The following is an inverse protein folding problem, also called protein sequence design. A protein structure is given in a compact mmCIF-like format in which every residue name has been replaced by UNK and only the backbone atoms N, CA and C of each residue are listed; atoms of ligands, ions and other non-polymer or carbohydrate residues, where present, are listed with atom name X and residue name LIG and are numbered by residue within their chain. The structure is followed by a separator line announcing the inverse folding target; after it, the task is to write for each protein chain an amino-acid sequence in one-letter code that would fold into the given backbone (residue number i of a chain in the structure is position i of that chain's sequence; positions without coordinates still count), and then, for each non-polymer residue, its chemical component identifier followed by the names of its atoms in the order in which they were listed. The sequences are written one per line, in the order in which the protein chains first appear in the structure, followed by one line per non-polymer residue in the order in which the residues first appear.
data_IF_425687140267
#
_entry.id   IF_425687140267
#
_cell.length_a   1.000
_cell.length_b   1.000
_cell.length_c   1.000
_cell.angle_alpha   90.00
_cell.angle_beta   90.00
_cell.angle_gamma   90.00
#
_symmetry.space_group_name_H-M   'P 1'
#
loop_
_entity.id
_entity.type
_entity.pdbx_description
1 polymer ?
#
# COMPACT_ATOMS: atom_id res chain seq x y z
N UNK A 1 -2.71 0.07 -7.32
CA UNK A 1 -2.07 1.27 -6.17
C UNK A 1 -2.26 0.72 -4.81
N UNK A 2 -1.21 0.95 -4.47
CA UNK A 2 -1.03 0.76 -2.57
C UNK A 2 -1.87 1.69 -1.60
N UNK A 3 -2.61 1.27 -0.75
CA UNK A 3 -3.70 2.21 -0.13
C UNK A 3 -2.74 2.52 1.33
N UNK A 4 -3.09 3.92 1.94
CA UNK A 4 -2.69 4.34 2.75
C UNK A 4 -3.64 4.23 3.80
N UNK A 5 -3.40 4.55 5.01
CA UNK A 5 -4.18 4.44 6.20
C UNK A 5 -5.11 4.82 6.52
N UNK A 6 -5.31 6.78 5.70
CA UNK A 6 -6.79 7.43 5.26
C UNK A 6 -7.56 7.24 4.70
N UNK A 7 -6.93 6.72 3.35
CA UNK A 7 -7.87 6.03 2.32
C UNK A 7 -9.50 5.48 2.69
N UNK A 8 -10.18 6.25 2.43
CA UNK A 8 -11.64 5.49 2.45
C UNK A 8 -11.72 4.81 0.94
N UNK A 9 -12.62 3.97 1.81
CA UNK A 9 -13.32 2.33 1.23
C UNK A 9 -14.48 2.24 1.11
N UNK A 10 -15.13 2.10 0.20
CA UNK A 10 -16.64 1.77 -0.34
C UNK A 10 -17.23 0.21 -0.74
N UNK A 11 -17.59 -0.36 0.21
CA UNK A 11 -18.22 -2.22 0.14
C UNK A 11 -19.38 -2.10 -0.13
N UNK A 12 -20.26 -2.68 -1.01
CA UNK A 12 -21.82 -3.18 -0.58
C UNK A 12 -21.66 -4.48 0.35
N UNK A 13 -20.70 -4.75 0.33
CA UNK A 13 -21.01 -6.13 1.27
C UNK A 13 -19.37 -6.53 2.10
N UNK A 14 -19.00 -6.09 3.10
CA UNK A 14 -17.88 -6.09 3.50
C UNK A 14 -17.89 -7.72 4.74
N UNK A 15 -17.04 -8.04 4.55
CA UNK A 15 -16.63 -9.66 5.18
C UNK A 15 -16.07 -9.39 6.58
N UNK A 16 -15.40 -8.23 7.24
CA UNK A 16 -14.88 -7.85 8.57
C UNK A 16 -15.69 -7.12 9.55
N UNK A 17 -16.85 -6.66 9.10
CA UNK A 17 -17.71 -6.37 10.07
C UNK A 17 -17.17 -4.84 10.71
N UNK A 18 -17.25 -4.10 9.01
CA UNK A 18 -16.91 -2.62 9.01
C UNK A 18 -17.83 -2.51 8.92
N UNK A 19 -18.58 -0.76 8.54
CA UNK A 19 -19.19 -0.34 7.79
C UNK A 19 -19.28 -0.53 6.26
N UNK A 20 -20.34 -0.13 5.57
CA UNK A 20 -20.50 -0.43 4.25
C UNK A 20 -19.34 0.91 3.75
N UNK A 21 -19.28 1.94 4.30
CA UNK A 21 -17.93 2.67 3.81
C UNK A 21 -16.76 3.22 5.60
N UNK A 22 -15.32 2.55 4.90
CA UNK A 22 -14.75 2.67 6.47
C UNK A 22 -13.02 3.10 5.50
N UNK A 23 -12.62 3.63 6.76
CA UNK A 23 -10.76 3.70 6.20
C UNK A 23 -10.07 2.33 6.16
N UNK A 24 -9.11 2.36 5.81
CA UNK A 24 -8.26 1.26 5.91
C UNK A 24 -7.33 0.88 6.69
N UNK A 25 -7.61 1.94 7.34
CA UNK A 25 -6.73 2.34 8.93
C UNK A 25 -7.75 0.95 9.82
N UNK A 26 -8.97 1.23 9.92
CA UNK A 26 -10.52 0.27 10.82
C UNK A 26 -9.96 -1.36 10.36
N UNK A 27 -9.68 -1.27 8.69
CA UNK A 27 -9.96 -2.71 7.81
C UNK A 27 -8.86 -3.65 8.21
N UNK A 28 -7.41 -3.05 8.35
CA UNK A 28 -6.39 -3.36 8.83
C UNK A 28 -6.36 -4.14 10.30
N UNK A 29 -7.30 -3.26 11.30
CA UNK A 29 -7.25 -3.60 12.56
C UNK A 29 -8.37 -4.35 12.48
N UNK A 30 -9.60 -4.75 11.62
CA UNK A 30 -10.19 -5.94 11.79
C UNK A 30 -9.02 -7.17 11.31
N UNK A 31 -8.87 -7.25 10.36
CA UNK A 31 -8.07 -8.45 9.74
C UNK A 31 -6.57 -8.39 11.14
N UNK A 32 -5.63 -7.48 11.58
CA UNK A 32 -5.02 -7.91 12.41
C UNK A 32 -6.08 -8.19 14.20
N UNK A 33 -6.76 -8.40 14.20
CA UNK A 33 -7.75 -9.18 15.31
C UNK A 33 -8.24 -10.46 14.75
N UNK A 34 -8.84 -10.62 13.74
CA UNK A 34 -9.09 -12.10 13.32
C UNK A 34 -8.32 -12.46 13.12
N UNK A 35 -6.96 -12.69 12.67
CA UNK A 35 -5.83 -13.15 12.41
C UNK A 35 -5.13 -13.61 14.40
N UNK A 36 -5.19 -12.76 14.91
CA UNK A 36 -5.01 -13.26 16.26
C UNK A 36 -5.80 -13.60 17.13
N UNK A 37 -7.19 -13.92 16.82
CA UNK A 37 -7.92 -14.84 17.51
C UNK A 37 -8.00 -15.95 18.14
N UNK A 38 -6.62 -16.60 17.19
CA UNK A 38 -6.64 -18.24 17.50
C UNK A 38 -5.38 -17.92 18.39
N UNK A 39 -4.68 -17.45 18.71
CA UNK A 39 -3.65 -16.81 20.15
C UNK A 39 -4.37 -16.84 20.96
N UNK A 40 -4.32 -17.78 21.98
CA UNK A 40 -4.39 -18.11 23.50
C UNK A 40 -3.49 -17.73 23.68
N UNK A 41 -2.73 -16.29 24.43
CA UNK A 41 -1.35 -16.35 25.11
C UNK A 41 -1.34 -14.89 24.91
N UNK A 42 -0.59 -14.49 25.79
CA UNK A 42 0.22 -13.31 26.28
C UNK A 42 1.40 -12.56 25.17
N UNK A 43 2.02 -13.27 23.98
CA UNK A 43 2.69 -13.70 23.28
C UNK A 43 2.22 -12.32 21.84
N UNK A 44 2.83 -12.07 21.59
CA UNK A 44 3.22 -10.94 20.39
C UNK A 44 3.09 -11.47 19.58
N UNK A 45 1.71 -12.38 18.74
CA UNK A 45 1.96 -13.14 17.71
C UNK A 45 3.04 -13.15 16.38
N UNK A 46 4.20 -13.63 16.41
CA UNK A 46 4.82 -13.64 14.75
C UNK A 46 3.73 -13.13 13.73
N UNK A 47 2.62 -13.66 13.77
CA UNK A 47 1.47 -12.79 12.63
C UNK A 47 1.79 -11.24 12.85
N UNK A 48 1.56 -10.75 13.77
CA UNK A 48 1.23 -9.38 13.99
C UNK A 48 2.71 -8.79 13.03
N UNK A 49 3.74 -8.91 13.06
CA UNK A 49 5.01 -8.72 12.43
C UNK A 49 4.86 -8.36 10.66
N UNK A 50 3.68 -9.15 10.22
CA UNK A 50 3.34 -9.18 9.03
C UNK A 50 2.85 -7.78 8.65
N UNK A 51 2.01 -7.40 9.60
CA UNK A 51 1.14 -6.00 9.42
C UNK A 51 2.49 -4.36 9.93
N UNK A 52 3.27 -4.61 9.85
CA UNK A 52 4.63 -3.66 10.07
C UNK A 52 4.74 -3.03 9.36
N UNK A 53 5.40 -1.96 9.08
CA UNK A 53 6.03 -1.82 8.24
C UNK A 53 7.46 -2.27 7.91
N UNK A 54 7.98 -3.18 9.21
CA UNK A 54 9.30 -3.71 9.09
C UNK A 54 9.24 -5.03 8.97
N UNK A 55 7.97 -5.45 8.30
CA UNK A 55 7.53 -7.41 7.86
C UNK A 55 7.79 -8.10 9.09
N UNK A 56 8.30 -9.02 8.60
CA UNK A 56 8.20 -10.58 9.54
C UNK A 56 9.99 -11.00 8.41
N UNK A 57 10.97 -11.31 9.18
CA UNK A 57 11.90 -12.01 8.40
C UNK A 57 11.80 -13.54 8.29
N UNK A 58 11.97 -13.83 7.08
CA UNK A 58 11.80 -14.89 5.83
C UNK A 58 12.97 -15.26 5.12
N UNK A 59 13.06 -16.59 4.45
CA UNK A 59 13.73 -17.01 3.55
C UNK A 59 12.34 -17.52 2.18
N UNK A 60 12.69 -17.38 1.25
CA UNK A 60 11.63 -17.84 0.27
C UNK A 60 12.66 -18.70 -0.69
N UNK A 61 12.05 -20.06 -1.26
CA UNK A 61 13.07 -21.41 -1.98
C UNK A 61 11.70 -20.64 -2.87
N UNK A 62 12.32 -20.60 -4.03
CA UNK A 62 11.66 -20.36 -5.87
C UNK A 62 11.69 -22.33 -6.22
N UNK A 63 10.96 -22.17 -7.28
CA UNK A 63 10.58 -23.84 -7.42
C UNK A 63 11.46 -23.62 -8.90
N UNK A 64 11.41 -22.23 -9.24
CA UNK A 64 12.88 -22.24 -10.75
C UNK A 64 13.60 -22.64 -10.66
N UNK A 65 14.57 -23.08 -9.10
CA UNK A 65 15.93 -22.90 -8.35
C UNK A 65 16.15 -21.35 -7.73
N UNK A 66 17.35 -21.62 -7.82
CA UNK A 66 18.35 -20.34 -7.30
C UNK A 66 18.61 -20.31 -5.80
N UNK A 67 18.47 -21.39 -4.97
CA UNK A 67 18.26 -21.44 -3.65
C UNK A 67 17.40 -20.71 -2.87
N UNK A 68 17.68 -20.61 -1.26
CA UNK A 68 17.23 -19.72 -0.48
C UNK A 68 17.15 -18.14 -0.65
N UNK A 69 16.76 -17.38 -0.46
CA UNK A 69 16.59 -15.97 -0.65
C UNK A 69 16.09 -14.95 0.50
N UNK A 70 16.81 -14.65 1.93
CA UNK A 70 16.52 -13.84 2.93
C UNK A 70 16.04 -12.67 2.51
N UNK A 71 14.97 -12.26 2.92
CA UNK A 71 13.90 -11.23 2.57
C UNK A 71 13.28 -10.82 3.95
N UNK A 72 12.05 -10.38 3.54
CA UNK A 72 10.82 -9.62 4.49
C UNK A 72 9.83 -10.01 3.77
N UNK A 73 8.33 -10.61 4.77
CA UNK A 73 7.18 -10.98 4.67
C UNK A 73 6.42 -9.73 4.88
N UNK A 74 5.46 -9.14 4.04
CA UNK A 74 4.38 -7.71 4.88
C UNK A 74 3.49 -8.31 4.05
N UNK A 75 1.55 -7.71 4.64
CA UNK A 75 0.88 -7.66 4.12
C UNK A 75 0.21 -5.85 4.08
N UNK A 76 -0.11 -6.39 2.65
CA UNK A 76 -0.36 -4.74 2.03
C UNK A 76 -1.83 -5.09 1.23
N UNK A 77 -2.59 -4.12 1.69
CA UNK A 77 -4.16 -3.67 0.68
C UNK A 77 -3.81 -2.83 -0.69
N UNK A 78 -3.47 -3.76 -1.68
CA UNK A 78 -4.10 -3.34 -2.67
C UNK A 78 -5.27 -2.91 -3.89
N UNK A 79 -5.36 -1.59 -4.12
CA UNK A 79 -6.43 -1.42 -4.83
C UNK A 79 -6.50 -1.50 -6.18
N UNK A 80 -7.17 -2.07 -6.87
CA UNK A 80 -6.84 -2.45 -8.51
C UNK A 80 -7.93 -2.33 -9.24
N UNK A 81 -7.96 -0.62 -9.58
CA UNK A 81 -8.86 0.05 -10.32
C UNK A 81 -9.30 -1.09 -11.80
N UNK A 82 -10.70 -0.92 -11.95
CA UNK A 82 -11.46 -1.55 -13.53
C UNK A 82 -11.18 -1.34 -14.50
N UNK A 83 -10.66 0.27 -14.79
CA UNK A 83 -10.22 1.06 -15.83
C UNK A 83 -8.92 1.25 -15.25
N UNK A 84 -7.71 1.24 -16.09
CA UNK A 84 -6.62 1.83 -15.63
C UNK A 84 -6.25 3.13 -15.62
N UNK A 85 -6.03 3.78 -14.52
CA UNK A 85 -5.96 5.09 -14.43
C UNK A 85 -4.92 5.54 -15.20
N UNK A 86 -5.82 6.18 -16.11
CA UNK A 86 -4.88 7.05 -16.99
C UNK A 86 -4.04 7.75 -16.78
N UNK A 87 -2.40 7.68 -16.92
CA UNK A 87 -1.38 8.20 -16.33
C UNK A 87 -1.59 9.49 -17.50
N UNK A 88 -2.01 10.45 -16.71
CA UNK A 88 -1.99 11.75 -17.00
C UNK A 88 -0.66 11.81 -17.56
N UNK A 89 -0.32 11.34 -18.84
CA UNK A 89 0.92 11.35 -19.69
C UNK A 89 1.56 13.19 -19.68
N UNK A 90 2.17 13.93 -18.32
CA UNK A 90 2.57 14.74 -18.70
C UNK A 90 3.68 14.36 -20.22
N UNK A 91 2.55 14.76 -21.01
CA UNK A 91 3.27 15.32 -22.64
C UNK A 91 4.13 16.57 -22.33
N UNK A 92 5.61 16.14 -22.23
CA UNK A 92 6.44 17.42 -21.81
C UNK A 92 5.73 18.72 -22.92
N UNK A 93 5.20 18.89 -23.30
CA UNK A 93 4.46 20.25 -23.89
C UNK A 93 6.03 20.90 -23.96
N UNK A 94 6.95 21.41 -24.38
CA UNK A 94 7.57 22.56 -24.92
C UNK A 94 7.02 23.49 -24.99
N UNK A 95 6.09 24.11 -24.25
CA UNK A 95 5.91 25.62 -24.86
C UNK A 95 5.85 26.17 -22.83
N UNK A 96 6.92 27.23 -22.67
CA UNK A 96 6.62 28.01 -21.70
C UNK A 96 6.98 27.65 -20.59
N UNK A 97 8.18 27.35 -19.95
CA UNK A 97 8.74 27.44 -18.50
C UNK A 97 8.36 28.45 -17.55
N UNK A 98 7.72 28.30 -16.24
CA UNK A 98 7.26 29.19 -15.80
C UNK A 98 8.44 30.26 -15.25
N UNK A 99 9.49 30.31 -15.83
CA UNK A 99 10.51 30.80 -15.42
C UNK A 99 11.10 31.70 -16.45
N UNK A 100 10.60 31.78 -17.76
CA UNK A 100 11.03 32.07 -19.05
C UNK A 100 10.77 33.41 -18.89
N UNK A 101 9.20 33.69 -18.53
CA UNK A 101 9.04 35.32 -18.61
C UNK A 101 10.17 36.10 -17.45
N UNK A 102 10.80 35.64 -16.53
CA UNK A 102 11.81 36.28 -15.70
C UNK A 102 13.18 36.39 -16.13
N UNK A 103 13.22 36.04 -17.16
CA UNK A 103 14.48 35.64 -17.80
C UNK A 103 15.03 36.83 -18.94
N UNK A 104 13.55 37.00 -19.75
CA UNK A 104 13.77 38.07 -20.38
C UNK A 104 13.86 39.46 -19.95
N UNK A 105 13.51 39.95 -18.63
CA UNK A 105 13.91 40.97 -17.89
C UNK A 105 15.38 41.04 -17.27
N UNK A 106 16.44 40.18 -17.74
CA UNK A 106 17.62 40.33 -17.59
C UNK A 106 18.47 40.70 -18.42
N UNK A 107 18.09 40.97 -19.90
CA UNK A 107 19.22 41.80 -20.68
C UNK A 107 19.70 43.66 -20.56
N UNK A 108 20.54 43.22 -19.47
CA UNK A 108 21.44 44.57 -19.23
C UNK A 108 22.80 44.62 -19.70
#
# INVERSE_FOLDING_TARGET
MDLNNDDAVFMSDPDFQTGTTFKVSELKEKVRSFVNQETKGNYISSKLRWFSEGGAKCEVLRLEGGGWQKGRLRFRLEFIPDEPVQSQSLVPTASSSPLDDLRSNLEV
#
